data_IF_776319377255
#
_entry.id   IF_776319377255
#
_cell.length_a   1.000
_cell.length_b   1.000
_cell.length_c   1.000
_cell.angle_alpha   90.00
_cell.angle_beta   90.00
_cell.angle_gamma   90.00
#
_symmetry.space_group_name_H-M   'P 1'
#
loop_
_entity.id
_entity.type
_entity.pdbx_description
1 polymer ?
#
# COMPACT_ATOMS: atom_id res chain seq x y z
N UNK A 1 13.70 9.91 38.58
CA UNK A 1 13.19 10.23 37.23
C UNK A 1 13.97 9.75 36.16
N UNK A 2 13.61 8.48 35.71
CA UNK A 2 14.38 7.32 34.97
C UNK A 2 13.68 7.18 33.49
N UNK A 3 14.97 7.77 32.84
CA UNK A 3 15.07 7.81 31.31
C UNK A 3 15.78 6.32 31.15
N UNK A 4 15.20 5.10 30.56
CA UNK A 4 15.77 3.90 30.29
C UNK A 4 15.89 3.88 28.62
N UNK A 5 16.68 2.70 28.73
CA UNK A 5 17.66 2.31 27.48
C UNK A 5 17.55 0.75 27.31
N UNK A 6 17.12 0.02 27.27
CA UNK A 6 16.92 -1.77 27.09
C UNK A 6 17.47 -2.07 25.91
N UNK A 7 18.85 -2.58 25.91
CA UNK A 7 19.11 -3.52 24.68
C UNK A 7 19.28 -5.16 25.19
N UNK A 8 18.49 -5.74 24.51
CA UNK A 8 17.87 -7.40 24.67
C UNK A 8 17.46 -7.93 25.99
N UNK A 9 16.98 -6.65 26.75
CA UNK A 9 16.50 -6.86 28.47
C UNK A 9 17.24 -6.15 29.68
N UNK A 10 18.57 -5.74 29.21
CA UNK A 10 19.80 -5.02 29.91
C UNK A 10 19.60 -3.90 29.94
N UNK A 11 19.99 -2.81 30.87
CA UNK A 11 19.62 -1.34 30.93
C UNK A 11 20.78 -0.89 30.66
N UNK A 12 20.93 0.14 29.55
CA UNK A 12 22.09 0.66 28.77
C UNK A 12 22.18 2.16 28.70
N UNK A 13 21.31 2.82 29.34
CA UNK A 13 21.43 4.16 29.47
C UNK A 13 22.31 4.70 30.18
N UNK A 14 23.11 4.24 31.03
CA UNK A 14 24.72 4.59 31.63
C UNK A 14 25.74 4.83 30.49
N UNK A 15 25.68 4.07 29.41
CA UNK A 15 26.20 3.87 27.83
C UNK A 15 26.35 4.76 27.48
N UNK A 16 24.94 5.07 27.35
CA UNK A 16 24.23 5.60 26.06
C UNK A 16 25.49 7.33 25.84
N UNK A 17 25.66 7.67 24.88
CA UNK A 17 26.54 9.01 24.62
C UNK A 17 25.38 10.03 24.46
N UNK A 18 25.38 10.91 25.42
CA UNK A 18 24.52 12.49 25.34
C UNK A 18 24.17 13.03 23.88
N UNK A 19 23.27 13.05 23.14
CA UNK A 19 22.68 14.00 22.16
C UNK A 19 22.99 13.37 20.63
N UNK A 20 22.85 11.68 20.83
CA UNK A 20 23.27 11.11 19.88
C UNK A 20 21.81 10.28 19.47
N UNK A 21 21.14 10.40 20.52
CA UNK A 21 19.71 9.51 19.93
C UNK A 21 19.11 10.63 19.18
N UNK A 22 18.68 9.91 18.24
CA UNK A 22 17.28 10.57 17.24
C UNK A 22 16.00 9.36 16.77
N UNK A 23 15.28 9.19 17.14
CA UNK A 23 14.09 8.90 16.64
C UNK A 23 12.94 9.38 15.52
N UNK A 24 13.05 8.76 14.34
CA UNK A 24 12.51 9.11 13.14
C UNK A 24 11.43 8.08 13.02
N UNK A 25 9.84 8.78 13.44
CA UNK A 25 8.86 8.43 13.10
C UNK A 25 7.79 8.89 11.98
N UNK A 26 7.80 8.09 10.83
CA UNK A 26 6.83 8.40 9.84
C UNK A 26 5.31 8.28 9.62
N UNK A 27 4.56 8.75 9.11
CA UNK A 27 3.30 8.45 9.06
C UNK A 27 3.38 7.46 7.40
N UNK A 28 2.60 6.65 7.75
CA UNK A 28 1.88 5.09 6.76
C UNK A 28 2.84 4.20 7.06
N UNK A 29 2.92 3.39 6.39
CA UNK A 29 3.49 1.85 6.03
C UNK A 29 4.62 2.10 6.24
N UNK A 30 5.29 3.28 6.52
CA UNK A 30 7.30 3.56 6.42
C UNK A 30 7.74 3.13 7.47
N UNK A 31 8.88 2.19 7.84
CA UNK A 31 9.54 2.00 8.85
C UNK A 31 10.10 3.24 9.79
N UNK A 32 9.83 2.92 10.99
CA UNK A 32 9.91 3.86 12.05
C UNK A 32 11.72 3.55 12.52
N UNK A 33 12.29 5.02 12.19
CA UNK A 33 13.96 4.23 12.22
C UNK A 33 14.83 5.18 13.53
N UNK A 34 15.24 3.95 14.49
CA UNK A 34 15.66 4.86 15.81
C UNK A 34 17.65 5.11 15.14
N UNK A 35 18.28 5.70 15.84
CA UNK A 35 19.83 5.64 15.55
C UNK A 35 20.05 6.15 16.87
N UNK A 36 21.06 6.20 17.58
CA UNK A 36 22.24 6.12 18.79
C UNK A 36 23.65 5.76 18.73
N UNK A 37 24.59 6.37 19.30
CA UNK A 37 25.49 5.84 20.11
C UNK A 37 26.13 5.41 21.82
N UNK A 38 25.91 4.09 21.58
CA UNK A 38 26.76 3.48 23.17
C UNK A 38 28.23 3.65 23.22
N UNK A 39 28.48 3.51 24.43
CA UNK A 39 30.07 3.42 24.91
C UNK A 39 30.11 1.65 25.86
N UNK A 40 31.52 1.20 25.14
CA UNK A 40 31.64 -0.22 25.81
C UNK A 40 31.56 -1.26 24.95
N UNK A 41 30.98 -2.53 25.15
CA UNK A 41 30.48 -3.69 24.75
C UNK A 41 29.61 -3.75 24.01
N UNK A 42 30.62 -4.18 22.43
CA UNK A 42 29.16 -4.27 21.02
C UNK A 42 27.75 -4.80 21.65
N UNK A 43 26.66 -4.14 20.70
CA UNK A 43 25.46 -4.70 21.07
C UNK A 43 25.56 -5.60 19.75
N UNK A 44 24.82 -6.71 20.41
CA UNK A 44 24.50 -7.89 19.51
C UNK A 44 23.13 -7.70 18.28
N UNK A 45 23.33 -7.95 16.79
CA UNK A 45 22.89 -7.59 15.67
C UNK A 45 21.46 -8.22 15.97
N UNK A 46 20.25 -7.51 15.79
CA UNK A 46 18.80 -8.38 15.88
C UNK A 46 18.18 -8.36 17.47
N UNK A 47 19.34 -7.77 18.06
CA UNK A 47 18.87 -7.72 19.24
C UNK A 47 17.23 -6.57 19.64
N UNK A 48 16.63 -6.65 20.39
CA UNK A 48 15.53 -6.21 20.98
C UNK A 48 16.33 -4.65 21.39
N UNK A 49 15.85 -3.47 20.93
CA UNK A 49 15.68 -1.85 21.80
C UNK A 49 14.32 -1.60 22.13
N UNK A 50 14.38 -0.95 23.63
CA UNK A 50 13.08 -0.54 23.95
C UNK A 50 14.17 0.82 24.83
N UNK A 51 13.49 1.78 24.33
CA UNK A 51 13.59 4.10 24.63
C UNK A 51 12.27 4.07 25.93
N UNK A 52 12.26 4.04 26.39
CA UNK A 52 11.52 4.61 27.68
C UNK A 52 11.40 6.03 28.82
N UNK A 53 10.90 6.75 28.73
CA UNK A 53 10.87 7.75 29.82
C UNK A 53 9.23 7.99 30.87
N UNK A 54 9.87 7.27 32.20
CA UNK A 54 8.52 7.13 32.79
C UNK A 54 8.13 8.89 33.24
N UNK A 55 8.46 9.56 32.66
CA UNK A 55 8.17 11.36 33.19
C UNK A 55 7.14 11.45 31.82
N UNK A 56 7.06 10.60 31.03
CA UNK A 56 6.00 10.61 29.64
C UNK A 56 4.80 9.76 30.08
N UNK A 57 3.29 10.26 29.84
CA UNK A 57 1.81 10.04 29.33
C UNK A 57 2.45 8.75 29.07
N UNK A 58 2.82 8.66 27.90
CA UNK A 58 3.15 7.47 27.02
C UNK A 58 4.81 7.28 27.44
N UNK A 59 5.03 6.19 28.15
CA UNK A 59 6.32 5.90 28.55
C UNK A 59 7.49 5.45 27.29
N UNK A 60 7.06 4.87 26.61
CA UNK A 60 7.45 4.31 25.59
C UNK A 60 7.89 5.29 24.11
N UNK A 61 9.07 5.85 24.08
CA UNK A 61 9.32 6.47 22.99
C UNK A 61 9.94 5.66 21.39
N UNK A 62 10.24 4.40 21.84
CA UNK A 62 10.73 3.76 20.71
C UNK A 62 10.53 2.46 21.25
N UNK A 63 10.22 1.44 20.34
CA UNK A 63 11.16 -0.07 20.49
C UNK A 63 10.83 -1.14 18.86
N UNK A 64 11.92 -1.42 18.69
CA UNK A 64 12.01 -2.52 18.23
C UNK A 64 13.48 -3.16 17.91
N UNK A 65 14.83 -3.77 16.67
CA UNK A 65 15.68 -4.27 16.62
C UNK A 65 16.39 -3.27 15.69
N UNK A 66 17.51 -4.11 16.43
CA UNK A 66 19.33 -3.63 16.01
C UNK A 66 19.73 -3.97 14.63
N UNK A 67 19.14 -3.38 13.67
CA UNK A 67 19.66 -3.51 12.22
C UNK A 67 21.21 -3.69 11.85
N UNK A 68 22.10 -2.53 12.15
CA UNK A 68 23.22 -2.37 12.03
C UNK A 68 23.96 -1.93 13.19
N UNK A 69 25.01 -2.25 13.40
CA UNK A 69 26.37 -1.75 14.50
C UNK A 69 27.37 -1.64 14.02
N UNK A 70 27.62 -0.08 14.11
CA UNK A 70 29.06 0.18 13.60
C UNK A 70 29.90 1.38 14.42
N UNK A 71 31.20 1.06 14.24
CA UNK A 71 32.29 1.42 15.39
C UNK A 71 32.94 2.73 14.64
N UNK A 72 32.63 3.30 15.74
CA UNK A 72 32.44 5.12 15.19
C UNK A 72 34.09 5.14 15.99
N UNK A 73 34.54 5.08 17.41
CA UNK A 73 35.57 5.63 17.99
C UNK A 73 36.14 4.21 18.42
N UNK A 74 37.86 4.18 17.82
CA UNK A 74 38.30 2.81 18.64
C UNK A 74 39.32 3.05 19.23
N UNK A 75 39.31 4.20 19.69
CA UNK A 75 40.32 4.71 20.85
C UNK A 75 39.14 4.69 22.66
N UNK A 76 39.75 4.27 23.32
CA UNK A 76 38.99 3.68 24.47
C UNK A 76 38.38 5.13 24.97
N UNK A 77 37.06 5.27 25.55
CA UNK A 77 36.55 3.84 25.72
C UNK A 77 35.59 3.42 24.01
N UNK A 78 35.44 2.49 23.61
CA UNK A 78 35.25 1.94 22.24
C UNK A 78 33.32 2.94 21.76
N UNK A 79 33.38 3.30 20.95
CA UNK A 79 31.58 4.08 20.55
C UNK A 79 31.41 3.18 19.36
N UNK A 80 30.07 2.51 19.85
CA UNK A 80 29.16 1.86 18.81
C UNK A 80 28.12 2.49 18.70
N UNK A 81 28.16 2.82 16.38
CA UNK A 81 26.37 3.24 16.37
C UNK A 81 25.65 2.46 16.13
N UNK A 82 24.71 2.52 16.88
CA UNK A 82 23.28 1.73 16.43
C UNK A 82 22.30 2.23 15.86
N UNK A 83 21.83 1.54 14.52
CA UNK A 83 20.77 1.80 13.75
C UNK A 83 19.52 0.66 13.95
N UNK A 84 18.59 1.10 14.31
CA UNK A 84 17.69 0.08 14.90
C UNK A 84 16.34 0.66 13.92
N UNK A 85 15.47 -0.79 13.50
CA UNK A 85 14.40 -0.33 12.75
C UNK A 85 13.04 -0.75 13.73
N UNK A 86 11.86 -0.61 13.77
CA UNK A 86 10.13 -0.76 14.21
C UNK A 86 10.28 -2.49 14.07
N UNK A 87 8.94 -3.16 14.54
CA UNK A 87 8.93 -3.95 14.26
C UNK A 87 8.15 -4.69 13.51
N UNK A 88 8.27 -3.96 12.28
CA UNK A 88 7.58 -3.99 10.75
C UNK A 88 8.29 -5.48 10.50
N UNK A 89 9.65 -5.46 10.42
CA UNK A 89 10.68 -6.35 9.97
C UNK A 89 10.18 -7.77 10.41
N UNK A 90 10.10 -7.84 12.15
CA UNK A 90 9.66 -8.94 12.32
C UNK A 90 8.13 -9.43 12.25
N UNK A 91 7.25 -8.78 11.63
CA UNK A 91 6.23 -9.20 10.89
C UNK A 91 6.58 -9.38 9.64
N UNK A 92 7.30 -8.82 8.75
CA UNK A 92 7.89 -9.83 7.46
C UNK A 92 8.36 -10.54 7.19
N UNK A 93 8.91 -11.81 8.67
CA UNK A 93 9.37 -12.63 8.65
C UNK A 93 9.24 -14.07 7.93
N UNK A 94 7.77 -13.77 7.20
CA UNK A 94 7.03 -15.11 7.01
C UNK A 94 6.15 -14.64 5.51
N UNK A 95 6.27 -15.39 4.90
CA UNK A 95 5.58 -14.45 3.02
C UNK A 95 3.61 -15.16 3.17
N UNK A 96 2.69 -14.88 3.03
CA UNK A 96 1.78 -14.75 3.07
C UNK A 96 1.65 -15.79 1.94
N UNK A 97 0.56 -16.84 1.47
CA UNK A 97 0.33 -17.47 0.62
C UNK A 97 -1.01 -17.88 0.75
N UNK A 98 -1.98 -17.00 0.42
CA UNK A 98 -3.36 -16.97 0.38
C UNK A 98 -4.56 -17.15 -0.31
N UNK A 99 -5.86 -16.70 -0.56
CA UNK A 99 -6.47 -16.63 -1.49
C UNK A 99 -7.47 -15.73 -0.68
N UNK A 100 -8.09 -14.77 -0.39
CA UNK A 100 -9.72 -14.37 -0.60
C UNK A 100 -10.67 -14.38 -0.77
N UNK A 101 -11.65 -14.45 -0.66
CA UNK A 101 -13.03 -14.77 -1.63
C UNK A 101 -14.31 -13.57 -0.88
N UNK A 102 -14.89 -12.63 -1.17
CA UNK A 102 -15.92 -11.80 -0.48
C UNK A 102 -15.67 -12.19 1.42
N UNK A 103 -14.78 -11.55 1.65
CA UNK A 103 -14.02 -11.64 2.62
C UNK A 103 -14.38 -9.91 3.14
N UNK A 104 -14.59 -8.89 4.02
CA UNK A 104 -13.69 -8.40 4.85
C UNK A 104 -12.68 -8.09 4.84
N UNK A 105 -11.94 -6.79 4.81
CA UNK A 105 -10.49 -6.61 4.34
C UNK A 105 -9.91 -6.70 5.94
N UNK A 106 -10.64 -6.18 6.92
CA UNK A 106 -11.03 -6.59 8.30
C UNK A 106 -10.45 -8.20 8.83
N UNK A 107 -11.46 -8.83 8.67
CA UNK A 107 -11.48 -10.07 8.53
C UNK A 107 -9.96 -10.42 8.32
N UNK A 108 -9.51 -10.48 7.03
CA UNK A 108 -8.36 -10.84 5.84
C UNK A 108 -7.08 -10.31 6.89
N UNK A 109 -6.86 -9.24 7.49
CA UNK A 109 -6.27 -8.65 8.44
C UNK A 109 -5.77 -9.31 9.32
N UNK A 110 -6.95 -10.03 10.22
CA UNK A 110 -6.83 -10.89 11.28
C UNK A 110 -6.57 -12.24 10.66
N UNK A 111 -6.51 -12.65 10.22
CA UNK A 111 -6.35 -14.11 9.49
C UNK A 111 -4.50 -13.95 9.38
N UNK A 112 -4.12 -13.03 8.42
CA UNK A 112 -2.95 -12.74 8.28
C UNK A 112 -2.30 -12.83 9.19
N UNK A 113 -2.41 -12.14 10.34
CA UNK A 113 -1.73 -11.93 11.37
C UNK A 113 -1.87 -13.05 12.21
N UNK A 114 -2.89 -14.02 12.65
CA UNK A 114 -3.21 -15.19 13.34
C UNK A 114 -1.80 -16.12 12.47
N UNK A 115 -2.01 -16.37 11.64
CA UNK A 115 -1.61 -17.46 10.81
C UNK A 115 0.24 -17.00 10.61
N UNK A 116 0.74 -15.94 10.05
CA UNK A 116 1.42 -15.39 9.69
C UNK A 116 2.30 -14.53 11.04
N UNK A 117 1.58 -13.90 12.07
CA UNK A 117 2.70 -12.90 12.48
C UNK A 117 2.30 -13.59 14.03
N UNK A 118 2.30 -14.36 14.73
CA UNK A 118 1.94 -15.14 16.11
C UNK A 118 2.13 -14.11 17.00
N UNK A 119 3.38 -13.26 17.06
CA UNK A 119 3.74 -12.27 17.98
C UNK A 119 3.14 -11.02 18.33
N UNK A 120 2.19 -10.73 16.83
CA UNK A 120 1.27 -9.46 17.09
C UNK A 120 0.31 -9.60 17.59
N UNK A 121 -0.50 -8.29 17.67
CA UNK A 121 -1.71 -8.27 18.46
C UNK A 121 -2.28 -7.76 17.44
N UNK A 122 -3.92 -8.33 17.08
CA UNK A 122 -4.55 -8.03 16.17
C UNK A 122 -5.92 -6.86 17.01
N UNK A 123 -5.46 -6.14 18.40
CA UNK A 123 -6.21 -5.57 18.94
C UNK A 123 -6.99 -4.01 18.46
N UNK A 124 -5.64 -3.55 17.56
CA UNK A 124 -5.89 -2.31 17.00
C UNK A 124 -6.14 -2.00 15.64
N UNK A 125 -7.29 -3.43 14.80
CA UNK A 125 -7.36 -3.36 13.67
C UNK A 125 -9.36 -3.36 14.36
N UNK A 126 -9.52 -1.96 13.52
CA UNK A 126 -11.09 -1.59 13.40
C UNK A 126 -12.21 -2.59 12.81
N UNK A 127 -13.02 -2.70 12.78
CA UNK A 127 -14.46 -3.41 12.45
C UNK A 127 -14.78 -2.56 11.06
N UNK A 128 -15.54 -3.41 10.37
CA UNK A 128 -16.41 -2.19 9.47
C UNK A 128 -15.62 -2.19 8.14
N UNK A 129 -15.03 -2.92 7.48
CA UNK A 129 -14.13 -2.40 6.47
C UNK A 129 -14.73 -3.08 5.24
N UNK A 130 -14.69 -2.69 4.28
CA UNK A 130 -15.32 -3.11 3.07
C UNK A 130 -14.79 -4.85 2.49
N UNK A 131 -16.01 -5.53 2.08
CA UNK A 131 -15.48 -6.42 1.54
C UNK A 131 -14.89 -6.45 0.18
N UNK A 132 -14.44 -7.01 -0.25
CA UNK A 132 -13.02 -7.78 -1.11
C UNK A 132 -13.81 -8.87 -2.18
N UNK A 133 -14.08 -8.36 -3.15
CA UNK A 133 -14.81 -9.50 -4.25
C UNK A 133 -13.64 -10.33 -4.29
N UNK A 134 -12.13 -10.36 -4.44
CA UNK A 134 -11.33 -11.02 -4.34
C UNK A 134 -9.70 -10.64 -4.33
N UNK A 135 -9.08 -11.10 -3.63
CA UNK A 135 -7.63 -11.13 -3.56
C UNK A 135 -6.87 -11.41 -4.27
N UNK A 136 -7.38 -12.90 -5.35
CA UNK A 136 -6.46 -13.24 -6.60
C UNK A 136 -5.27 -13.56 -6.23
N UNK A 137 -4.00 -13.74 -6.97
CA UNK A 137 -2.70 -14.05 -6.45
C UNK A 137 -2.07 -13.10 -6.56
N UNK A 138 -2.73 -11.40 -5.86
CA UNK A 138 -1.80 -10.49 -5.46
C UNK A 138 -1.06 -10.93 -4.41
N UNK A 139 -1.73 -12.35 -3.33
CA UNK A 139 -0.83 -11.86 -1.79
C UNK A 139 0.00 -13.39 -1.77
N UNK A 140 0.15 -13.79 -3.09
CA UNK A 140 0.85 -15.32 -2.96
C UNK A 140 2.01 -14.55 -3.25
N UNK A 141 3.16 -15.43 -2.42
CA UNK A 141 4.40 -14.90 -1.74
C UNK A 141 4.88 -13.38 -1.23
N UNK A 142 4.01 -12.65 -0.99
CA UNK A 142 3.98 -11.32 -0.42
C UNK A 142 3.96 -11.04 1.20
N UNK A 143 5.30 -10.22 1.40
CA UNK A 143 5.10 -10.05 3.09
C UNK A 143 4.04 -9.46 3.62
N UNK A 144 3.89 -9.64 5.08
CA UNK A 144 2.04 -9.04 5.50
C UNK A 144 2.28 -8.00 5.53
N UNK A 145 2.97 -7.24 5.55
CA UNK A 145 2.96 -5.68 5.24
C UNK A 145 2.19 -4.76 3.97
N UNK A 146 2.94 -6.09 2.84
CA UNK A 146 3.12 -5.16 1.47
C UNK A 146 1.38 -5.90 1.05
N UNK A 147 0.80 -7.11 1.66
CA UNK A 147 -0.48 -7.65 1.68
C UNK A 147 -1.74 -6.63 2.27
N UNK A 148 -1.45 -6.26 3.57
CA UNK A 148 -1.83 -5.05 4.39
C UNK A 148 -1.67 -3.24 3.50
N UNK A 149 -0.51 -3.21 3.25
CA UNK A 149 -0.65 -2.07 2.22
C UNK A 149 -1.89 -1.81 0.80
N UNK A 150 -1.90 -3.17 0.27
CA UNK A 150 -2.49 -3.89 -1.41
C UNK A 150 -3.90 -3.25 -0.55
N UNK A 151 -5.06 -3.83 0.70
CA UNK A 151 -5.65 -3.88 1.56
C UNK A 151 -6.26 -2.57 1.50
N UNK A 152 -5.31 -1.50 2.14
CA UNK A 152 -5.53 -0.19 2.80
C UNK A 152 -5.89 0.46 1.28
N UNK A 153 -4.66 -0.04 0.21
CA UNK A 153 -4.63 0.57 -1.17
C UNK A 153 -6.10 0.55 -1.84
N UNK A 154 -6.78 -0.95 -1.32
CA UNK A 154 -7.95 -1.21 -2.15
C UNK A 154 -9.50 -0.44 -1.76
N UNK A 155 -9.30 0.07 -0.11
CA UNK A 155 -10.24 0.67 0.31
C UNK A 155 -10.26 2.35 0.91
N UNK A 156 -9.10 2.39 0.60
CA UNK A 156 -8.72 3.83 1.73
C UNK A 156 -8.37 3.99 3.07
N UNK A 157 -7.84 2.85 3.62
CA UNK A 157 -7.59 2.58 5.12
C UNK A 157 -6.28 3.00 5.52
N UNK A 158 -5.80 3.11 6.32
CA UNK A 158 -4.05 3.38 6.92
C UNK A 158 -4.02 1.93 7.79
N UNK A 159 -2.54 1.41 7.78
CA UNK A 159 -1.91 0.80 8.89
C UNK A 159 -0.98 0.86 9.39
N UNK A 160 -0.35 0.74 10.88
CA UNK A 160 1.44 0.66 11.13
C UNK A 160 1.19 -0.18 12.57
N UNK A 161 2.17 -0.19 13.00
CA UNK A 161 2.48 -1.29 14.03
C UNK A 161 3.40 -0.07 15.18
N UNK A 162 2.54 -0.47 16.23
CA UNK A 162 2.97 0.28 17.73
C UNK A 162 4.20 -0.23 18.16
N UNK A 163 4.50 0.77 19.15
CA UNK A 163 6.07 -0.16 20.39
C UNK A 163 5.23 -1.27 20.84
N UNK A 164 4.25 -1.82 21.34
CA UNK A 164 3.47 -2.34 21.66
C UNK A 164 3.43 -3.90 21.14
N UNK A 165 3.62 -4.16 19.77
CA UNK A 165 3.43 -5.17 18.88
C UNK A 165 1.94 -5.55 18.45
N UNK A 166 1.13 -4.43 17.94
CA UNK A 166 0.04 -4.38 18.03
C UNK A 166 -0.10 -3.45 16.23
N UNK A 167 -0.55 -4.20 15.91
CA UNK A 167 -1.30 -3.74 14.51
C UNK A 167 -2.88 -2.92 14.34
N UNK A 168 -2.23 -1.78 13.94
CA UNK A 168 -3.33 -0.65 13.90
C UNK A 168 -4.13 -0.85 12.36
N UNK A 169 -5.43 -0.91 12.23
CA UNK A 169 -5.76 -1.00 10.94
C UNK A 169 -7.35 -0.04 11.25
N UNK A 170 -7.57 0.89 9.97
CA UNK A 170 -8.53 2.09 10.49
C UNK A 170 -8.29 2.81 9.47
N UNK A 171 -9.48 3.10 9.31
CA UNK A 171 -10.44 4.55 8.38
C UNK A 171 -9.63 5.71 8.75
N UNK A 172 -8.93 6.40 8.43
CA UNK A 172 -7.98 8.09 8.37
C UNK A 172 -9.54 9.08 8.76
N UNK A 173 -10.70 8.58 8.26
CA UNK A 173 -11.64 9.43 8.04
C UNK A 173 -12.36 9.67 9.41
N UNK A 174 -12.10 8.44 10.55
CA UNK A 174 -12.77 7.96 11.82
C UNK A 174 -11.84 8.67 12.87
N UNK A 175 -10.43 8.69 12.17
CA UNK A 175 -9.01 8.99 13.55
C UNK A 175 -8.27 10.32 12.96
N UNK A 176 -8.81 11.64 13.38
CA UNK A 176 -8.21 12.65 13.54
C UNK A 176 -7.80 12.67 14.88
N UNK A 177 -6.83 12.28 15.21
CA UNK A 177 -6.31 11.81 16.74
C UNK A 177 -5.96 13.77 16.81
N UNK A 178 -6.31 14.05 18.11
CA UNK A 178 -5.88 15.86 17.73
C UNK A 178 -4.66 16.14 18.42
N UNK A 179 -3.58 16.87 17.48
CA UNK A 179 -2.05 17.25 18.22
C UNK A 179 -2.61 18.09 20.03
N UNK A 180 -1.45 17.30 20.40
CA UNK A 180 -1.38 17.72 21.67
C UNK A 180 -1.15 19.25 21.83
N UNK A 181 -1.00 20.32 21.22
CA UNK A 181 -1.57 21.80 21.08
C UNK A 181 -1.51 22.27 19.73
N UNK A 182 -2.10 23.29 19.57
CA UNK A 182 -2.82 23.94 18.80
C UNK A 182 -1.24 25.18 18.68
N UNK A 183 -1.04 25.52 17.12
CA UNK A 183 -0.17 26.41 17.43
C UNK A 183 -0.48 27.79 16.93
N UNK A 184 -0.43 28.32 18.14
CA UNK A 184 -1.05 29.87 18.08
C UNK A 184 0.02 30.96 18.38
N UNK A 185 0.22 32.58 18.02
CA UNK A 185 0.93 33.35 18.50
C UNK A 185 1.64 33.16 19.87
N UNK A 186 2.71 33.04 19.99
CA UNK A 186 3.37 32.86 21.19
C UNK A 186 3.74 31.38 22.10
N UNK A 187 2.88 30.71 21.49
CA UNK A 187 2.39 29.14 21.55
C UNK A 187 4.23 28.75 21.98
N UNK A 188 4.39 27.12 22.76
CA UNK A 188 5.75 26.58 23.27
C UNK A 188 6.25 25.54 21.64
N UNK A 189 6.63 26.88 20.64
CA UNK A 189 7.17 26.14 19.37
C UNK A 189 8.01 26.81 18.96
N UNK A 190 9.22 26.91 18.16
CA UNK A 190 10.26 27.47 17.61
C UNK A 190 10.57 26.66 16.11
N UNK A 191 11.43 28.06 15.17
CA UNK A 191 11.97 27.52 14.23
C UNK A 191 10.77 26.97 12.94
N UNK A 192 9.76 27.85 12.96
CA UNK A 192 8.32 27.35 12.25
C UNK A 192 8.83 27.89 10.65
N UNK A 193 8.59 27.09 9.69
CA UNK A 193 8.79 27.27 8.52
C UNK A 193 7.51 26.53 7.92
N UNK A 194 6.83 27.36 6.28
CA UNK A 194 6.02 26.99 5.68
C UNK A 194 6.50 27.48 4.42
N UNK A 195 6.23 26.28 3.59
CA UNK A 195 6.73 26.34 2.23
C UNK A 195 5.27 25.49 1.30
N UNK A 196 4.93 26.35 0.61
CA UNK A 196 3.66 26.31 -0.20
C UNK A 196 4.30 26.07 -1.74
N UNK A 197 3.84 25.01 -2.25
CA UNK A 197 4.87 24.90 -3.34
C UNK A 197 3.60 24.49 -4.12
N UNK A 198 3.54 25.22 -5.44
CA UNK A 198 2.42 25.39 -6.96
C UNK A 198 3.31 24.41 -8.39
N UNK A 199 4.59 23.81 -7.80
CA UNK A 199 4.91 23.22 -8.83
C UNK A 199 3.71 21.14 -9.28
N UNK A 200 2.96 21.59 -10.07
CA UNK A 200 1.99 20.39 -10.38
C UNK A 200 1.04 20.75 -10.41
N UNK A 201 0.69 22.04 -9.62
CA UNK A 201 -1.01 22.30 -9.38
C UNK A 201 -1.63 22.19 -10.91
N UNK A 202 -2.68 21.32 -10.50
CA UNK A 202 -3.75 21.49 -11.92
C UNK A 202 -5.14 21.25 -10.95
N UNK A 203 -5.86 21.84 -11.43
CA UNK A 203 -7.32 22.14 -10.90
C UNK A 203 -8.63 22.28 -11.97
N UNK A 204 -8.13 21.36 -13.39
CA UNK A 204 -8.90 21.19 -14.14
C UNK A 204 -7.77 20.24 -15.04
N UNK A 205 -8.89 19.29 -15.61
CA UNK A 205 -8.51 17.86 -16.15
C UNK A 205 -8.93 17.67 -17.14
N UNK A 206 -8.61 17.57 -18.79
CA UNK A 206 -9.07 16.67 -19.85
C UNK A 206 -8.47 15.31 -19.62
N UNK A 207 -9.31 14.24 -19.57
CA UNK A 207 -9.30 13.20 -19.67
C UNK A 207 -9.78 12.39 -21.67
N UNK A 208 -8.59 12.04 -22.13
CA UNK A 208 -8.71 11.56 -23.64
C UNK A 208 -8.36 10.15 -23.49
N UNK A 209 -9.78 9.41 -23.29
CA UNK A 209 -9.65 8.15 -23.46
C UNK A 209 -9.81 7.39 -24.66
N UNK A 210 -10.14 6.19 -24.82
CA UNK A 210 -10.40 5.34 -26.06
C UNK A 210 -11.98 5.65 -26.74
N UNK A 211 -12.14 4.30 -27.32
CA UNK A 211 -13.46 4.94 -28.18
C UNK A 211 -14.59 3.76 -26.95
N UNK A 212 -15.64 4.47 -27.15
CA UNK A 212 -17.20 4.01 -26.16
C UNK A 212 -17.86 3.61 -27.88
N UNK A 213 -19.05 2.78 -27.29
CA UNK A 213 -19.92 2.45 -28.42
C UNK A 213 -21.28 3.74 -27.60
N UNK A 214 -21.87 4.47 -28.87
CA UNK A 214 -22.92 5.35 -28.06
C UNK A 214 -23.80 4.67 -27.91
N UNK A 215 -25.39 5.50 -27.42
CA UNK A 215 -26.71 4.74 -27.58
C UNK A 215 -26.77 4.25 -28.66
N UNK A 216 -27.93 2.72 -28.75
CA UNK A 216 -28.14 2.68 -30.18
C UNK A 216 -29.05 3.90 -31.08
N UNK A 217 -28.75 3.89 -32.27
CA UNK A 217 -29.45 5.17 -32.89
C UNK A 217 -29.73 4.22 -34.12
N UNK A 218 -31.30 4.81 -34.21
CA UNK A 218 -32.01 4.03 -35.16
C UNK A 218 -32.01 4.97 -36.72
N UNK A 219 -31.82 4.54 -37.97
CA UNK A 219 -31.54 5.03 -39.22
C UNK A 219 -32.76 4.13 -40.10
N UNK A 220 -33.63 5.28 -40.42
CA UNK A 220 -34.73 4.94 -41.35
C UNK A 220 -34.81 5.24 -42.91
N UNK A 221 -34.78 4.25 -43.51
CA UNK A 221 -34.77 4.99 -45.26
C UNK A 221 -36.35 4.40 -45.63
N UNK A 222 -36.71 4.96 -46.56
CA UNK A 222 -38.06 4.39 -47.19
C UNK A 222 -37.29 4.14 -48.59
N UNK A 223 -37.76 2.71 -48.62
CA UNK A 223 -37.61 1.95 -49.91
C UNK A 223 -37.93 2.17 -51.31
N UNK A 224 -37.30 2.32 -52.16
CA UNK A 224 -37.70 2.71 -53.47
C UNK A 224 -38.44 1.48 -54.44
N UNK A 225 -38.20 0.61 -53.73
CA UNK A 225 -38.24 -0.82 -54.80
C UNK A 225 -36.96 -1.06 -55.68
N UNK A 226 -35.86 -0.57 -56.26
CA UNK A 226 -34.98 -0.21 -56.50
C UNK A 226 -33.13 -0.13 -56.15
N UNK A 227 -33.61 1.31 -54.85
CA UNK A 227 -31.79 0.88 -54.39
C UNK A 227 -31.66 -0.49 -53.97
N UNK A 228 -30.45 -0.63 -53.53
CA UNK A 228 -30.04 -1.94 -53.19
C UNK A 228 -28.94 -1.52 -52.74
N UNK A 229 -28.48 -0.02 -52.28
CA UNK A 229 -27.53 0.54 -51.69
C UNK A 229 -27.93 1.65 -50.04
N UNK A 230 -27.59 1.85 -49.60
CA UNK A 230 -28.26 2.56 -48.42
C UNK A 230 -27.07 3.30 -47.52
N UNK A 231 -26.68 4.49 -47.78
CA UNK A 231 -25.02 5.44 -46.94
C UNK A 231 -25.73 5.54 -45.89
N UNK A 232 -24.58 5.00 -45.15
CA UNK A 232 -24.71 5.39 -43.68
C UNK A 232 -23.83 6.82 -43.40
N UNK A 233 -24.25 7.48 -42.34
CA UNK A 233 -23.92 8.60 -41.93
C UNK A 233 -22.64 8.26 -40.68
N UNK A 234 -22.53 6.85 -40.50
CA UNK A 234 -21.20 6.81 -39.58
C UNK A 234 -21.22 5.17 -39.87
N UNK A 235 -19.87 4.39 -39.30
CA UNK A 235 -19.87 3.72 -39.14
C UNK A 235 -20.42 2.61 -38.40
N UNK A 236 -21.07 1.39 -38.53
CA UNK A 236 -21.96 1.19 -37.28
C UNK A 236 -21.59 0.18 -36.86
N UNK A 237 -21.46 0.05 -35.37
CA UNK A 237 -20.98 -1.51 -34.74
C UNK A 237 -22.38 -1.80 -34.06
N UNK A 238 -22.90 -2.82 -33.97
CA UNK A 238 -23.67 -4.15 -33.42
C UNK A 238 -24.80 -3.55 -33.89
N UNK A 239 -25.25 -3.46 -35.33
CA UNK A 239 -25.83 -4.02 -36.23
C UNK A 239 -27.41 -4.63 -35.82
N UNK A 240 -28.37 -3.91 -35.91
CA UNK A 240 -29.65 -4.97 -35.86
C UNK A 240 -30.58 -4.21 -37.21
N UNK A 241 -30.72 -4.71 -38.31
CA UNK A 241 -31.91 -4.41 -39.27
C UNK A 241 -32.83 -4.81 -39.24
N UNK A 242 -34.31 -3.76 -39.31
CA UNK A 242 -35.78 -4.49 -39.87
C UNK A 242 -36.30 -3.72 -41.22
N UNK A 243 -36.54 -4.71 -41.76
CA UNK A 243 -37.86 -4.32 -43.65
C UNK A 243 -38.82 -4.42 -42.90
N UNK A 244 -39.73 -3.66 -42.94
CA UNK A 244 -41.52 -3.62 -43.25
C UNK A 244 -41.64 -3.92 -41.22
N UNK A 245 -40.73 -4.18 -40.53
CA UNK A 245 -40.90 -4.46 -38.98
C UNK A 245 -40.49 -5.98 -39.02
N UNK A 246 -40.38 -6.97 -39.72
CA UNK A 246 -39.41 -8.02 -39.84
C UNK A 246 -37.53 -7.98 -39.61
N UNK A 247 -37.43 -8.95 -38.68
CA UNK A 247 -35.84 -8.70 -38.22
C UNK A 247 -35.28 -9.68 -39.35
N UNK A 248 -34.13 -8.83 -39.97
CA UNK A 248 -33.12 -9.27 -40.94
C UNK A 248 -32.00 -9.30 -40.11
N UNK A 249 -31.18 -11.15 -41.28
CA UNK A 249 -29.82 -10.77 -40.56
C UNK A 249 -28.65 -9.94 -41.21
N UNK A 250 -28.08 -9.51 -40.49
CA UNK A 250 -26.87 -8.29 -40.99
C UNK A 250 -25.67 -9.27 -41.10
N UNK A 251 -24.93 -9.15 -41.80
CA UNK A 251 -23.42 -9.45 -41.45
C UNK A 251 -22.53 -8.35 -42.46
N UNK A 252 -21.10 -8.68 -41.82
CA UNK A 252 -19.82 -7.63 -42.47
C UNK A 252 -19.21 -8.21 -43.80
N UNK A 253 -19.43 -6.86 -45.10
CA UNK A 253 -18.89 -7.52 -45.83
C UNK A 253 -17.46 -7.44 -45.67
N UNK A 254 -17.12 -8.81 -46.88
CA UNK A 254 -15.82 -9.39 -46.91
C UNK A 254 -15.43 -10.22 -45.68
N UNK A 255 -16.40 -10.29 -44.94
CA UNK A 255 -15.96 -11.16 -43.00
C UNK A 255 -16.90 -11.88 -43.32
N UNK A 256 -18.35 -12.05 -43.46
CA UNK A 256 -19.44 -13.12 -43.59
C UNK A 256 -19.91 -13.52 -45.11
N UNK A 257 -19.99 -14.66 -44.90
CA UNK A 257 -20.73 -15.07 -45.91
C UNK A 257 -21.94 -15.01 -46.66
N UNK A 258 -21.93 -14.30 -47.90
CA UNK A 258 -23.39 -13.70 -48.39
C UNK A 258 -24.58 -14.51 -48.40
N UNK A 259 -24.18 -15.72 -48.61
CA UNK A 259 -25.19 -16.91 -48.62
C UNK A 259 -25.63 -17.08 -47.38
N UNK A 260 -25.52 -16.70 -46.15
CA UNK A 260 -26.51 -17.05 -44.74
C UNK A 260 -26.84 -15.10 -44.24
N UNK A 261 -26.39 -14.50 -45.03
CA UNK A 261 -26.87 -12.95 -44.67
C UNK A 261 -27.81 -11.83 -45.47
N UNK A 262 -28.79 -11.52 -45.17
CA UNK A 262 -30.17 -10.73 -45.96
C UNK A 262 -29.53 -9.67 -46.32
N UNK A 263 -28.69 -8.89 -45.69
CA UNK A 263 -27.79 -8.00 -45.55
C UNK A 263 -26.57 -7.85 -45.46
N UNK A 264 -25.57 -6.62 -45.50
CA UNK A 264 -24.31 -6.64 -45.71
C UNK A 264 -23.85 -4.97 -45.38
N UNK A 265 -23.17 -5.05 -44.25
CA UNK A 265 -22.29 -3.89 -43.62
C UNK A 265 -20.84 -3.36 -44.42
N UNK A 266 -20.46 -2.95 -45.59
CA UNK A 266 -19.88 -1.91 -45.04
C UNK A 266 -18.83 -1.11 -44.33
N UNK A 267 -18.19 -1.70 -43.20
CA UNK A 267 -16.67 -0.88 -42.51
C UNK A 267 -16.06 0.28 -43.13
N UNK A 268 -15.74 0.15 -44.34
CA UNK A 268 -14.63 0.75 -44.87
C UNK A 268 -15.12 2.13 -45.55
N UNK A 269 -16.18 1.86 -46.27
CA UNK A 269 -16.82 3.14 -47.16
C UNK A 269 -18.36 3.55 -46.74
N UNK A 270 -18.98 2.77 -45.63
CA UNK A 270 -20.09 3.08 -44.34
C UNK A 270 -21.22 3.18 -45.49
N UNK A 271 -21.93 2.09 -45.91
CA UNK A 271 -22.96 1.85 -46.61
C UNK A 271 -23.46 0.47 -46.46
N UNK A 272 -25.03 0.11 -46.21
CA UNK A 272 -25.37 -0.78 -46.34
C UNK A 272 -25.87 -1.27 -47.53
N UNK A 273 -25.79 -2.67 -47.99
CA UNK A 273 -26.48 -3.39 -48.90
C UNK A 273 -26.98 -4.32 -48.93
N UNK A 274 -27.94 -4.81 -49.78
CA UNK A 274 -28.56 -6.18 -50.42
C UNK A 274 -27.37 -7.58 -50.14
N UNK A 275 -27.98 -8.67 -50.46
CA UNK A 275 -27.10 -9.61 -50.02
C UNK A 275 -26.95 -9.97 -52.25
N UNK A 276 -26.64 -10.62 -52.94
CA UNK A 276 -26.72 -10.79 -53.85
C UNK A 276 -28.04 -12.21 -54.06
N UNK A 277 -28.59 -12.57 -53.47
CA UNK A 277 -30.29 -13.63 -53.11
C UNK A 277 -30.89 -12.82 -52.26
N UNK A 278 -30.71 -11.95 -51.87
CA UNK A 278 -32.37 -10.74 -51.69
C UNK A 278 -32.41 -10.11 -52.23
N UNK A 279 -34.04 -10.08 -52.49
CA UNK A 279 -34.94 -9.31 -53.39
C UNK A 279 -34.87 -7.95 -52.96
N UNK A 280 -34.85 -7.17 -53.86
CA UNK A 280 -35.34 -5.56 -53.32
C UNK A 280 -36.15 -5.08 -52.40
N UNK A 281 -35.82 -4.13 -51.56
CA UNK A 281 -37.31 -4.18 -50.95
C UNK A 281 -38.61 -3.32 -51.24
N UNK A 282 -39.96 -3.63 -50.95
CA UNK A 282 -40.82 -3.20 -51.97
C UNK A 282 -40.78 -2.01 -51.85
N UNK A 283 -41.13 -1.22 -52.81
CA UNK A 283 -41.47 0.21 -52.82
C UNK A 283 -42.44 0.97 -51.71
N UNK A 284 -42.04 1.45 -50.82
CA UNK A 284 -43.00 1.75 -49.63
C UNK A 284 -42.60 1.35 -48.06
N UNK A 285 -42.01 0.13 -48.24
CA UNK A 285 -41.65 -0.43 -46.80
C UNK A 285 -40.23 0.59 -46.61
N UNK A 286 -40.38 0.54 -44.84
CA UNK A 286 -39.48 1.32 -44.47
C UNK A 286 -38.45 0.31 -43.78
N UNK A 287 -37.08 0.91 -43.84
CA UNK A 287 -35.75 0.09 -43.97
C UNK A 287 -35.20 0.58 -42.45
N UNK A 288 -35.33 -0.18 -40.99
CA UNK A 288 -34.81 0.53 -40.10
C UNK A 288 -33.71 -0.26 -39.61
N UNK A 289 -32.56 0.59 -39.13
CA UNK A 289 -31.09 0.16 -38.99
C UNK A 289 -30.87 0.50 -37.80
N UNK A 290 -31.07 -0.08 -36.93
CA UNK A 290 -30.25 0.20 -35.06
C UNK A 290 -28.87 -0.20 -35.04
N UNK A 291 -28.42 1.07 -34.72
CA UNK A 291 -26.68 0.84 -34.55
C UNK A 291 -26.23 1.49 -33.15
N UNK A 292 -24.61 1.60 -33.22
CA UNK A 292 -24.02 1.98 -32.04
C UNK A 292 -23.10 2.89 -33.27
N UNK A 293 -22.94 3.95 -32.56
CA UNK A 293 -21.19 4.56 -33.12
C UNK A 293 -20.47 4.56 -32.04
N UNK A 294 -19.14 4.71 -32.73
CA UNK A 294 -17.81 4.69 -31.83
C UNK A 294 -17.49 6.00 -31.74
N UNK A 295 -17.58 6.74 -30.76
CA UNK A 295 -17.18 8.06 -30.24
C UNK A 295 -16.11 8.10 -29.46
N UNK A 296 -15.13 9.16 -29.53
CA UNK A 296 -14.04 9.27 -28.51
C UNK A 296 -14.45 9.49 -27.17
N UNK A 297 -14.03 9.07 -26.12
CA UNK A 297 -14.01 9.48 -25.16
C UNK A 297 -13.60 10.75 -24.14
N UNK A 298 -14.15 11.88 -24.36
CA UNK A 298 -13.39 13.34 -23.46
C UNK A 298 -13.85 13.70 -22.74
N UNK A 299 -13.77 13.64 -21.55
CA UNK A 299 -14.30 14.06 -20.42
C UNK A 299 -13.38 15.45 -19.97
N UNK A 300 -14.41 16.09 -19.13
CA UNK A 300 -13.52 17.23 -18.72
C UNK A 300 -13.77 17.06 -17.06
N UNK A 301 -12.83 17.35 -16.08
CA UNK A 301 -13.18 17.23 -14.90
C UNK A 301 -12.42 19.12 -14.30
N UNK A 302 -13.42 19.24 -13.44
CA UNK A 302 -12.83 20.69 -12.61
C UNK A 302 -13.07 20.29 -11.17
N UNK A 303 -12.04 21.08 -10.74
CA UNK A 303 -12.67 21.51 -8.97
C UNK A 303 -12.65 23.15 -8.95
N UNK A 304 -13.61 23.34 -8.89
CA UNK A 304 -14.48 24.58 -8.57
C UNK A 304 -13.43 25.54 -7.47
N UNK A 305 -13.87 24.59 -6.73
CA UNK A 305 -13.10 25.24 -5.00
C UNK A 305 -12.13 25.40 -5.08
N UNK A 306 -10.87 24.35 -5.38
CA UNK A 306 -9.83 24.96 -5.64
C UNK A 306 -9.28 26.06 -6.48
N UNK A 307 -10.15 26.20 -7.78
CA UNK A 307 -9.77 27.61 -8.21
C UNK A 307 -10.03 28.82 -7.88
N UNK A 308 -11.20 28.36 -6.98
CA UNK A 308 -11.84 29.61 -6.22
C UNK A 308 -10.92 29.97 -5.28
N UNK A 309 -10.46 29.29 -4.75
CA UNK A 309 -8.98 29.33 -3.65
C UNK A 309 -7.67 30.06 -4.00
N UNK A 310 -7.28 29.59 -5.00
CA UNK A 310 -5.83 29.75 -6.10
C UNK A 310 -6.24 31.23 -6.58
N UNK A 311 -7.73 31.83 -6.69
CA UNK A 311 -7.90 33.02 -7.73
C UNK A 311 -7.84 33.83 -6.61
N UNK A 312 -8.39 33.85 -5.63
CA UNK A 312 -8.31 34.93 -3.99
C UNK A 312 -7.04 34.57 -3.55
N UNK A 313 -5.59 33.50 -4.08
CA UNK A 313 -4.51 33.95 -3.75
C UNK A 313 -3.59 35.01 -4.41
N UNK A 314 -3.50 34.13 -5.88
CA UNK A 314 -2.99 34.57 -6.95
C UNK A 314 -3.47 35.62 -7.46
N UNK A 315 -4.78 36.01 -7.19
CA UNK A 315 -5.35 36.97 -8.65
C UNK A 315 -5.59 36.57 -9.81
N UNK A 316 -6.67 36.49 -10.44
CA UNK A 316 -6.87 36.24 -11.58
C UNK A 316 -8.39 35.10 -11.97
N UNK A 317 -8.02 34.08 -12.84
CA UNK A 317 -9.07 33.18 -13.01
C UNK A 317 -8.81 31.46 -11.99
N UNK A 318 -7.36 31.06 -11.69
CA UNK A 318 -6.74 30.28 -10.59
C UNK A 318 -6.97 29.24 -11.41
N UNK A 319 -7.04 29.00 -12.90
CA UNK A 319 -7.38 27.84 -13.47
C UNK A 319 -5.90 27.08 -13.66
N UNK A 320 -5.46 25.89 -13.74
CA UNK A 320 -4.48 25.23 -13.54
C UNK A 320 -4.70 23.70 -14.53
N UNK A 321 -4.63 24.26 -15.99
CA UNK A 321 -4.60 22.81 -16.79
C UNK A 321 -4.03 21.55 -16.90
N UNK A 322 -4.26 19.98 -17.04
CA UNK A 322 -3.83 18.96 -17.30
C UNK A 322 -4.34 18.53 -18.25
N UNK A 323 -3.85 17.45 -18.92
CA UNK A 323 -4.36 16.45 -19.92
C UNK A 323 -3.56 15.23 -19.42
N UNK A 324 -4.83 14.09 -19.70
CA UNK A 324 -4.47 12.47 -19.45
C UNK A 324 -4.83 11.90 -20.57
N UNK A 325 -3.81 10.98 -21.17
CA UNK A 325 -4.13 10.18 -22.43
C UNK A 325 -4.10 8.78 -22.29
N UNK A 326 -5.24 7.97 -22.24
CA UNK A 326 -5.16 6.59 -21.96
C UNK A 326 -6.27 6.23 -22.71
N UNK A 327 -5.73 5.46 -24.10
CA UNK A 327 -6.74 4.89 -24.96
C UNK A 327 -7.37 3.18 -24.21
N UNK A 328 -7.01 2.74 -22.72
CA UNK A 328 -7.47 1.80 -22.00
C UNK A 328 -9.28 2.29 -21.02
N UNK A 329 -9.43 4.13 -21.50
CA UNK A 329 -10.40 4.87 -20.65
C UNK A 329 -11.81 4.42 -22.11
N UNK A 330 -12.42 2.76 -21.83
CA UNK A 330 -13.24 3.01 -23.02
C UNK A 330 -14.62 3.02 -22.32
N UNK A 331 -14.99 4.33 -21.20
CA UNK A 331 -16.30 4.52 -20.56
C UNK A 331 -16.11 5.94 -19.62
N UNK A 332 -17.10 6.45 -19.87
CA UNK A 332 -17.06 8.26 -19.23
C UNK A 332 -16.61 8.12 -17.83
N UNK A 333 -17.55 7.27 -17.58
CA UNK A 333 -17.57 7.11 -15.69
C UNK A 333 -16.05 6.55 -15.50
N UNK A 334 -15.37 5.82 -16.24
CA UNK A 334 -13.74 5.56 -15.93
C UNK A 334 -12.60 6.65 -16.12
N UNK A 335 -13.21 7.16 -17.24
CA UNK A 335 -12.79 8.68 -17.56
C UNK A 335 -12.76 9.94 -16.43
N UNK A 336 -13.86 9.62 -16.04
CA UNK A 336 -14.72 10.94 -15.08
C UNK A 336 -13.55 10.42 -13.39
N UNK A 337 -13.74 8.80 -13.58
CA UNK A 337 -12.91 8.60 -12.26
C UNK A 337 -11.59 8.70 -12.08
N UNK A 338 -10.54 8.68 -13.38
CA UNK A 338 -9.70 8.75 -13.64
C UNK A 338 -8.91 10.42 -13.34
N UNK A 339 -9.97 11.58 -14.15
CA UNK A 339 -9.57 13.00 -13.78
C UNK A 339 -9.98 13.35 -12.07
N UNK A 340 -10.87 12.27 -11.55
CA UNK A 340 -11.20 13.26 -9.89
C UNK A 340 -10.11 12.37 -9.31
N UNK A 341 -9.93 11.56 -10.00
CA UNK A 341 -8.25 10.96 -8.80
C UNK A 341 -7.35 12.00 -8.97
N UNK A 342 -6.79 12.49 -10.45
CA UNK A 342 -5.66 13.10 -10.28
C UNK A 342 -5.95 15.11 -10.02
N UNK A 343 -7.28 15.57 -9.84
CA UNK A 343 -7.31 16.32 -9.41
C UNK A 343 -7.48 16.47 -7.71
N UNK A 344 -7.71 15.21 -7.07
CA UNK A 344 -7.54 14.97 -5.64
C UNK A 344 -6.04 14.90 -5.55
N UNK A 345 -5.33 14.66 -6.49
CA UNK A 345 -3.86 14.26 -5.94
C UNK A 345 -2.99 16.05 -6.28
N UNK A 346 -3.55 16.99 -6.86
CA UNK A 346 -3.00 18.10 -7.33
C UNK A 346 -3.58 19.08 -7.75
N UNK A 347 -5.01 19.27 -6.97
CA UNK A 347 -5.76 20.43 -7.22
C UNK A 347 -5.75 21.71 -6.09
N UNK A 348 -4.23 20.95 -5.17
CA UNK A 348 -4.32 21.81 -4.36
C UNK A 348 -3.02 21.99 -3.85
N UNK A 349 -2.43 23.55 -3.60
CA UNK A 349 -1.16 23.46 -3.31
C UNK A 349 -0.31 22.80 -2.47
N UNK A 350 0.94 22.37 -2.50
CA UNK A 350 1.80 21.30 -1.86
C UNK A 350 1.97 22.16 -0.53
N UNK A 351 1.16 22.37 0.53
CA UNK A 351 1.41 23.07 1.61
C UNK A 351 2.36 22.56 2.68
N UNK A 352 3.80 22.51 2.52
CA UNK A 352 4.02 21.80 3.95
C UNK A 352 5.09 22.66 4.69
N UNK A 353 5.06 21.74 5.94
CA UNK A 353 6.22 23.10 7.10
C UNK A 353 6.70 22.26 8.17
N UNK A 354 7.65 22.91 8.83
CA UNK A 354 8.16 21.74 9.83
C UNK A 354 7.84 23.09 10.79
N UNK A 355 7.88 22.60 12.44
CA UNK A 355 8.37 23.31 13.66
C UNK A 355 8.97 22.65 14.97
N UNK A 356 9.73 23.01 15.68
CA UNK A 356 10.31 22.14 16.65
C UNK A 356 9.38 22.93 18.03
N UNK A 357 9.24 22.05 18.79
CA UNK A 357 8.86 21.88 20.44
C UNK A 357 9.15 20.94 21.12
N UNK A 358 9.18 21.24 22.21
CA UNK A 358 9.26 20.33 23.67
C UNK A 358 7.88 19.78 24.34
N UNK A 359 7.20 19.63 23.92
CA UNK A 359 5.33 19.24 23.80
C UNK A 359 5.79 18.09 23.79
N UNK A 360 5.50 16.79 24.59
CA UNK A 360 5.45 15.47 24.01
C UNK A 360 4.10 15.32 23.66
N UNK A 361 3.54 14.32 23.35
CA UNK A 361 2.50 13.29 22.62
C UNK A 361 2.31 13.68 21.04
N UNK A 362 3.56 13.93 20.51
CA UNK A 362 3.31 13.99 18.87
C UNK A 362 3.51 12.40 18.13
N UNK A 363 2.65 12.17 17.68
CA UNK A 363 2.99 10.81 16.48
C UNK A 363 2.53 11.16 15.28
N UNK A 364 2.47 10.63 13.83
CA UNK A 364 2.54 10.79 12.68
C UNK A 364 1.03 10.26 12.65
N UNK A 365 -0.24 11.18 11.94
CA UNK A 365 -1.15 11.15 11.47
C UNK A 365 -2.22 11.52 12.47
N UNK A 366 -1.31 12.76 13.29
CA UNK A 366 -2.48 13.69 13.96
C UNK A 366 -2.83 14.98 13.61
N UNK A 367 -3.99 15.56 13.54
CA UNK A 367 -4.37 16.98 13.41
C UNK A 367 -3.81 17.68 14.07
N UNK A 368 -3.31 18.72 13.23
CA UNK A 368 -2.72 19.76 14.08
C UNK A 368 -3.44 21.13 13.77
N UNK A 369 -4.44 22.15 14.55
CA UNK A 369 -4.48 23.32 13.69
C UNK A 369 -3.53 24.33 13.99
N UNK A 370 -3.07 25.81 12.76
CA UNK A 370 -2.35 26.21 12.97
C UNK A 370 -2.78 27.62 12.60
N UNK A 371 -2.88 28.45 13.61
CA UNK A 371 -3.42 29.62 13.68
C UNK A 371 -2.54 30.54 13.55
N UNK A 372 -1.86 30.87 12.80
CA UNK A 372 -1.12 32.34 12.12
C UNK A 372 -1.17 33.40 11.32
N UNK A 373 -2.51 34.18 11.79
CA UNK A 373 -2.83 35.01 10.78
C UNK A 373 -1.62 35.96 10.45
N UNK A 374 -0.61 36.20 11.28
CA UNK A 374 0.46 37.39 11.07
C UNK A 374 1.57 36.48 9.83
N UNK A 375 1.63 35.26 9.99
CA UNK A 375 2.49 34.38 9.29
C UNK A 375 1.66 33.86 7.78
N UNK A 376 0.58 34.50 7.67
CA UNK A 376 -0.29 33.71 6.43
C UNK A 376 -0.75 32.18 6.67
N UNK A 377 -0.70 31.91 7.99
CA UNK A 377 -1.24 30.25 7.77
C UNK A 377 -2.54 29.89 8.94
N UNK A 378 -3.64 30.05 8.63
CA UNK A 378 -4.77 29.83 9.39
C UNK A 378 -5.34 28.63 8.99
N UNK A 379 -5.17 27.14 9.42
CA UNK A 379 -5.57 26.54 8.84
C UNK A 379 -5.19 25.15 9.61
N UNK A 380 -5.94 23.49 9.29
CA UNK A 380 -5.46 22.53 9.73
C UNK A 380 -4.77 21.76 9.17
N UNK A 381 -3.51 21.17 9.59
CA UNK A 381 -2.49 19.74 8.68
C UNK A 381 -2.59 18.99 9.25
N UNK A 382 -2.00 18.24 8.30
CA UNK A 382 -1.53 16.21 8.61
C UNK A 382 -0.16 16.57 9.66
N UNK A 383 -0.06 15.64 10.31
CA UNK A 383 1.26 15.16 10.88
C UNK A 383 1.95 14.42 10.21
N UNK A 384 2.87 14.58 9.33
CA UNK A 384 3.34 13.61 8.51
C UNK A 384 4.92 12.73 8.95
N UNK A 385 5.67 13.53 10.12
CA UNK A 385 6.74 12.86 10.30
C UNK A 385 6.96 13.50 11.90
N UNK A 386 7.55 13.25 12.68
CA UNK A 386 7.85 13.48 14.10
C UNK A 386 9.53 13.05 14.40
N UNK A 387 10.48 13.64 14.40
CA UNK A 387 11.54 13.27 14.57
C UNK A 387 11.88 13.72 15.97
N UNK A 388 12.24 12.78 16.93
CA UNK A 388 12.28 12.89 18.74
C UNK A 388 14.29 12.68 18.92
N UNK A 389 14.38 13.52 18.92
CA UNK A 389 15.75 13.78 19.30
C UNK A 389 16.18 14.42 21.31
N UNK A 390 17.16 13.80 21.68
CA UNK A 390 17.35 14.37 23.15
C UNK A 390 18.18 15.45 23.39
N UNK A 391 18.05 16.35 23.73
CA UNK A 391 19.30 17.82 23.84
C UNK A 391 20.23 17.16 24.82
N UNK A 392 21.16 18.09 25.00
CA UNK A 392 22.39 17.76 25.74
C UNK A 392 21.98 17.88 27.09
N UNK A 393 21.55 19.04 27.38
CA UNK A 393 20.49 18.75 28.66
C UNK A 393 19.76 17.82 29.48
N UNK A 394 19.43 17.03 28.19
CA UNK A 394 18.33 15.81 28.60
C UNK A 394 17.09 15.98 29.17
N UNK A 395 16.61 17.35 27.81
CA UNK A 395 15.16 17.35 27.21
C UNK A 395 15.11 16.69 26.28
N UNK A 396 13.56 16.45 25.75
CA UNK A 396 13.28 15.31 24.62
C UNK A 396 12.53 16.58 23.91
N UNK A 397 13.44 17.04 22.44
CA UNK A 397 12.73 17.76 21.34
C UNK A 397 12.06 17.10 20.47
N UNK A 398 11.16 17.54 19.75
CA UNK A 398 10.20 16.98 18.37
C UNK A 398 10.35 17.89 17.34
N UNK A 399 10.82 17.47 16.64
CA UNK A 399 10.77 18.67 15.24
C UNK A 399 9.60 17.46 14.80
N UNK A 400 8.60 18.41 13.78
CA UNK A 400 7.21 18.29 13.53
C UNK A 400 7.51 18.30 12.52
N UNK A 401 6.48 17.46 11.28
CA UNK A 401 6.77 17.93 9.65
C UNK A 401 5.49 17.90 9.30
N UNK A 402 4.86 18.77 8.92
CA UNK A 402 3.37 18.36 8.98
C UNK A 402 3.06 18.92 7.17
N UNK A 403 1.92 18.31 6.87
CA UNK A 403 1.76 18.64 5.48
C UNK A 403 0.50 18.60 5.17
N UNK A 404 -0.18 19.43 4.06
CA UNK A 404 -1.80 19.21 4.03
C UNK A 404 -2.04 18.58 2.72
N UNK A 405 -1.77 16.87 3.02
CA UNK A 405 -2.52 15.90 1.97
C UNK A 405 -2.77 14.98 3.30
N UNK A 406 -4.15 14.67 2.81
CA UNK A 406 -4.81 13.27 3.53
C UNK A 406 -4.02 12.51 2.54
N UNK A 407 -3.26 12.28 2.79
CA UNK A 407 -2.84 10.72 2.01
C UNK A 407 -3.80 9.64 2.31
N UNK A 408 -5.02 8.99 1.61
CA UNK A 408 -5.96 8.61 1.66
C UNK A 408 -7.18 8.47 0.99
N UNK A 409 -7.20 8.69 -0.06
CA UNK A 409 -8.09 8.12 -1.18
C UNK A 409 -7.27 7.76 -2.50
N UNK A 410 -5.98 8.52 -2.78
CA UNK A 410 -5.52 8.73 -3.91
C UNK A 410 -5.40 7.45 -4.36
N UNK A 411 -5.47 5.97 -3.76
CA UNK A 411 -4.91 4.74 -4.14
C UNK A 411 -5.95 3.82 -4.66
N UNK A 412 -7.51 4.27 -4.27
CA UNK A 412 -8.34 3.63 -4.00
C UNK A 412 -8.62 3.62 -5.70
N UNK A 413 -8.65 4.78 -6.16
CA UNK A 413 -8.90 4.36 -7.91
C UNK A 413 -8.43 4.08 -9.19
N UNK A 414 -6.86 4.40 -8.18
CA UNK A 414 -6.17 3.52 -9.27
C UNK A 414 -5.92 2.01 -8.98
N UNK A 415 -6.07 1.60 -7.44
CA UNK A 415 -6.37 0.04 -7.47
C UNK A 415 -7.94 -0.57 -8.43
N UNK A 416 -8.77 0.41 -8.29
CA UNK A 416 -9.95 0.06 -9.28
C UNK A 416 -10.36 -0.46 -10.58
N UNK A 417 -9.51 0.72 -11.01
CA UNK A 417 -9.23 0.54 -12.61
C UNK A 417 -8.44 -0.39 -13.16
N UNK A 418 -7.11 -0.96 -12.41
CA UNK A 418 -6.32 -1.61 -12.58
C UNK A 418 -6.65 -3.32 -12.11
N UNK A 419 -7.33 -3.55 -11.22
CA UNK A 419 -8.45 -4.39 -10.80
C UNK A 419 -8.92 -4.84 -11.95
N UNK A 420 -10.40 -4.38 -12.38
CA UNK A 420 -10.83 -4.36 -13.66
C UNK A 420 -9.96 -4.73 -14.83
N UNK A 421 -8.38 -4.24 -15.06
CA UNK A 421 -7.64 -4.83 -16.15
C UNK A 421 -7.04 -6.43 -15.77
N UNK A 422 -6.87 -6.65 -14.58
CA UNK A 422 -6.00 -7.70 -14.25
C UNK A 422 -7.14 -8.91 -13.55
N UNK A 423 -8.14 -9.52 -14.53
CA UNK A 423 -8.65 -10.71 -14.40
C UNK A 423 -7.79 -11.99 -14.68
N UNK A 424 -6.98 -12.09 -14.58
CA UNK A 424 -6.06 -13.56 -15.10
C UNK A 424 -6.54 -14.31 -13.93
N UNK A 425 -7.38 -15.36 -14.94
CA UNK A 425 -7.29 -16.91 -14.37
C UNK A 425 -6.07 -17.74 -13.75
N UNK A 426 -6.35 -18.43 -12.51
CA UNK A 426 -5.65 -18.69 -11.66
C UNK A 426 -5.12 -19.90 -12.96
N UNK A 427 -3.44 -19.75 -12.67
CA UNK A 427 -2.50 -21.44 -13.24
C UNK A 427 -2.35 -21.79 -11.81
N UNK A 428 -2.29 -23.43 -11.77
CA UNK A 428 -2.07 -23.97 -10.96
C UNK A 428 -0.66 -24.28 -10.83
N UNK A 429 0.51 -23.90 -10.00
CA UNK A 429 1.16 -23.72 -9.59
C UNK A 429 1.38 -24.98 -8.30
N UNK A 430 2.59 -25.95 -8.43
CA UNK A 430 3.14 -27.22 -7.97
C UNK A 430 3.91 -26.79 -6.84
N UNK A 431 3.79 -26.59 -5.59
CA UNK A 431 4.84 -26.31 -4.75
C UNK A 431 5.69 -27.46 -3.88
N UNK A 432 7.29 -27.30 -4.41
CA UNK A 432 7.88 -28.63 -3.43
C UNK A 432 8.92 -27.80 -2.89
N UNK A 433 8.44 -28.19 -1.19
CA UNK A 433 9.14 -28.10 -0.14
C UNK A 433 10.47 -29.48 -0.26
N UNK A 434 11.58 -28.06 -0.02
CA UNK A 434 12.76 -28.96 0.50
C UNK A 434 13.18 -28.47 1.82
N UNK A 435 13.23 -29.49 3.00
CA UNK A 435 13.74 -29.20 3.89
C UNK A 435 15.47 -29.41 4.47
N UNK A 436 16.28 -28.61 4.26
CA UNK A 436 17.63 -29.40 4.50
C UNK A 436 17.88 -29.04 5.71
N UNK A 437 18.38 -29.92 6.73
CA UNK A 437 19.00 -29.57 8.13
C UNK A 437 19.61 -30.98 8.15
N UNK A 438 20.96 -30.81 9.02
CA UNK A 438 21.63 -31.64 9.73
C UNK A 438 21.39 -32.10 10.78
N UNK A 439 20.78 -32.98 11.00
CA UNK A 439 20.25 -33.42 12.31
C UNK A 439 22.12 -33.85 13.24
N UNK A 440 22.41 -33.11 14.05
CA UNK A 440 23.74 -33.13 15.08
C UNK A 440 23.05 -34.26 15.70
N UNK A 441 22.82 -35.72 15.27
CA UNK A 441 22.86 -36.65 15.39
C UNK A 441 24.38 -36.80 16.46
N UNK A 442 24.41 -36.61 17.39
CA UNK A 442 25.53 -36.77 18.33
C UNK A 442 25.47 -38.21 19.30
N UNK A 443 26.12 -39.34 18.29
CA UNK A 443 26.34 -40.49 18.38
C UNK A 443 27.71 -40.79 19.80
N UNK A 444 27.06 -40.53 21.34
CA UNK A 444 27.65 -40.92 22.12
C UNK A 444 28.59 -42.60 22.12
N UNK A 445 28.98 -42.84 21.06
CA UNK A 445 29.77 -44.28 21.57
C UNK A 445 30.54 -44.33 22.76
N UNK A 446 29.64 -44.94 23.73
CA UNK A 446 30.00 -45.24 24.75
C UNK A 446 30.42 -46.78 25.03
N UNK A 447 32.09 -46.54 25.14
CA UNK A 447 32.73 -47.48 24.96
C UNK A 447 33.10 -48.35 26.33
N UNK A 448 32.26 -49.16 26.93
CA UNK A 448 32.30 -50.10 27.93
C UNK A 448 33.18 -51.00 27.56
N UNK A 449 34.77 -50.80 27.84
CA UNK A 449 35.89 -51.55 28.23
C UNK A 449 35.48 -52.41 29.53
N UNK A 450 34.60 -53.33 29.57
CA UNK A 450 34.69 -54.67 30.45
C UNK A 450 36.25 -55.36 30.53
N UNK A 451 36.76 -55.13 31.38
CA UNK A 451 38.27 -56.08 31.83
C UNK A 451 37.90 -57.32 31.46
N UNK A 452 38.23 -58.18 30.64
CA UNK A 452 38.54 -59.49 30.94
C UNK A 452 39.54 -59.50 31.80
N UNK A 453 39.24 -60.58 33.19
CA UNK A 453 40.14 -61.76 33.92
C UNK A 453 41.19 -62.66 33.26
N UNK A 454 42.14 -62.36 33.45
CA UNK A 454 42.92 -63.32 32.83
C UNK A 454 42.46 -65.23 33.82
N UNK A 455 42.61 -66.22 32.61
CA UNK A 455 41.78 -67.15 33.24
C UNK A 455 42.78 -68.44 33.73
N UNK A 456 43.81 -67.70 34.78
CA UNK A 456 44.50 -68.47 35.43
C UNK A 456 44.44 -68.08 37.05
N UNK A 457 44.18 -68.90 37.87
CA UNK A 457 44.71 -69.33 39.78
C UNK A 457 45.78 -69.56 39.82
N UNK A 458 46.67 -68.89 40.65
CA UNK A 458 48.07 -69.20 41.17
C UNK A 458 47.47 -69.69 42.44
N UNK A 459 47.90 -71.14 42.63
CA UNK A 459 47.50 -71.93 44.13
C UNK A 459 48.48 -71.58 44.71
N UNK A 460 47.74 -71.52 45.91
CA UNK A 460 49.13 -70.95 47.25
C UNK A 460 49.55 -72.30 47.61
N UNK A 461 50.70 -72.00 47.66
CA UNK A 461 52.27 -73.58 48.01
C UNK A 461 51.44 -73.50 49.56
N UNK A 462 50.90 -75.06 49.89
CA UNK A 462 51.13 -75.05 51.29
C UNK A 462 52.10 -75.95 51.43
N UNK A 463 53.10 -76.13 52.08
CA UNK A 463 54.03 -76.46 53.04
C UNK A 463 54.17 -76.67 54.44
N UNK A 464 54.25 -77.97 55.27
CA UNK A 464 53.89 -78.05 56.29
C UNK A 464 54.92 -77.76 57.51
N UNK A 465 55.14 -76.58 58.29
CA UNK A 465 55.98 -76.86 59.52
C UNK A 465 55.76 -78.48 60.22
N UNK A 466 56.91 -78.88 59.90
CA UNK A 466 57.49 -80.73 60.97
C UNK A 466 58.04 -79.99 61.81
N UNK A 467 57.67 -80.20 62.99
CA UNK A 467 58.00 -80.44 64.31
C UNK A 467 59.24 -81.85 64.36
N UNK A 468 60.14 -81.37 64.74
CA UNK A 468 61.21 -82.86 65.37
C UNK A 468 61.64 -81.85 66.47
N UNK A 469 61.50 -82.26 67.58
CA UNK A 469 62.65 -81.88 69.23
C UNK A 469 63.16 -82.67 68.94
N UNK A 470 64.20 -82.07 69.80
CA UNK A 470 65.36 -82.67 70.22
C UNK A 470 66.52 -81.62 71.47
#
# INVERSE_FOLDING_TARGET
MAKSLKIAGMERWPDYRRGSLTISQILTSQVDSCSFAIKGTKPLEGSEVIIEDSALTEPRLFAGTIDRVELVNYKAPLVWKVDCQDYTLQMDKKLVVETYLGWSADAIVRDILLKYCPGFSAAGVASGAPAIESTGTEFNYKMPSECMKWLCDYIGWQWYVDYYKVVHFFDPAQMGTVAPMTLQPGGRFSNFKVSIDHQGLRNRIYVLGGSMLSDPQTIEWKADGAARIWVLPWVPNECSLQVGGTVQNVGVEGVDEEDVKDYLVNLGDGYLRCSADTDTPESGVTISLTARQSIDVITVVDDLASQASIAALEGGDGVYEHYIKDDTLITIEAAEAAGNADLRQWANPKTSGSFITAVPGWEPGQVVSIELPERGVNAVFLVQKVTISLSEAGLWIYTIEYGGRLLGIADFLKALVSAQQKKKMNDTMLIHKFVYGTEAIAIKDALLTAGRNRPWLVEGCASGAVMIGG
#
